data_IF_709201962950
#
_entry.id   IF_709201962950
#
_cell.length_a   1.000
_cell.length_b   1.000
_cell.length_c   1.000
_cell.angle_alpha   90.00
_cell.angle_beta   90.00
_cell.angle_gamma   90.00
#
_symmetry.space_group_name_H-M   'P 1'
#
loop_
_entity.id
_entity.type
_entity.pdbx_description
1 polymer ?
#
# COMPACT_ATOMS: atom_id res chain seq x y z
N UNK A 1 -28.80 19.46 6.34
CA UNK A 1 -27.47 18.58 5.84
C UNK A 1 -26.36 19.53 7.28
N UNK A 2 -26.03 18.28 7.97
CA UNK A 2 -25.03 19.12 8.98
C UNK A 2 -24.03 19.74 8.51
N UNK A 3 -22.86 20.57 8.88
CA UNK A 3 -21.96 21.15 9.01
C UNK A 3 -20.90 20.28 8.72
N UNK A 4 -20.75 19.36 9.61
CA UNK A 4 -19.87 18.12 9.45
C UNK A 4 -19.52 16.97 8.29
N UNK A 5 -21.00 16.47 7.70
CA UNK A 5 -21.37 15.94 6.74
C UNK A 5 -21.14 16.96 5.14
N UNK A 6 -21.34 18.36 5.50
CA UNK A 6 -20.26 18.97 4.08
C UNK A 6 -18.75 18.85 4.65
N UNK A 7 -18.14 18.79 5.09
CA UNK A 7 -17.01 18.98 5.72
C UNK A 7 -16.63 17.08 5.32
N UNK A 8 -16.86 16.74 5.69
CA UNK A 8 -16.88 14.73 5.13
C UNK A 8 -16.87 14.85 3.80
N UNK A 9 -17.69 15.48 3.06
CA UNK A 9 -18.28 15.32 1.67
C UNK A 9 -17.11 16.17 0.55
N UNK A 10 -16.63 17.42 1.23
CA UNK A 10 -15.13 17.82 0.21
C UNK A 10 -13.88 17.35 0.85
N UNK A 11 -13.74 16.55 1.77
CA UNK A 11 -12.45 16.20 1.79
C UNK A 11 -12.81 14.71 1.07
N UNK A 12 -13.63 14.10 0.94
CA UNK A 12 -13.84 12.79 0.08
C UNK A 12 -13.33 13.68 -1.61
N UNK A 13 -13.97 14.28 -1.92
CA UNK A 13 -13.83 15.06 -2.99
C UNK A 13 -12.41 15.50 -3.43
N UNK A 14 -11.69 15.44 -2.37
CA UNK A 14 -10.38 16.05 -2.94
C UNK A 14 -9.32 15.05 -2.38
N UNK A 15 -9.77 13.41 -2.04
CA UNK A 15 -9.26 11.97 -1.53
C UNK A 15 -8.93 11.56 -2.69
N UNK A 16 -7.21 10.42 -3.06
CA UNK A 16 -7.14 10.05 -3.99
C UNK A 16 -7.85 8.46 -3.64
N UNK A 17 -8.49 7.65 -2.77
CA UNK A 17 -9.16 6.91 -2.56
C UNK A 17 -9.95 7.01 -1.46
N UNK A 18 -11.06 6.99 -1.34
CA UNK A 18 -12.11 6.50 -0.47
C UNK A 18 -12.68 5.74 -0.40
N UNK A 19 -13.43 5.47 0.94
CA UNK A 19 -14.37 4.56 0.74
C UNK A 19 -15.90 5.00 1.58
N UNK A 20 -16.89 4.65 1.75
CA UNK A 20 -18.33 5.10 2.44
C UNK A 20 -18.88 4.06 2.07
N UNK A 21 -19.24 3.34 3.97
CA UNK A 21 -20.25 2.01 4.22
C UNK A 21 -19.82 1.16 2.92
N UNK A 22 -18.10 0.43 3.00
CA UNK A 22 -17.96 -0.54 1.77
C UNK A 22 -18.11 -1.62 2.86
N UNK A 23 -18.90 -2.75 2.13
CA UNK A 23 -19.30 -3.98 2.71
C UNK A 23 -18.86 -5.11 1.43
N UNK A 24 -17.89 -6.20 2.03
CA UNK A 24 -17.60 -6.95 0.80
C UNK A 24 -18.15 -8.58 1.50
N UNK A 25 -19.39 -9.37 0.55
CA UNK A 25 -19.55 -10.70 1.24
C UNK A 25 -19.07 -11.96 0.35
N UNK A 26 -19.04 -12.90 0.84
CA UNK A 26 -18.36 -14.03 0.49
C UNK A 26 -19.54 -15.16 0.42
N UNK A 27 -20.18 -15.46 -0.19
CA UNK A 27 -21.23 -16.35 0.12
C UNK A 27 -22.27 -15.59 1.63
N UNK A 28 -22.36 -16.21 2.32
CA UNK A 28 -23.33 -15.24 3.68
C UNK A 28 -21.75 -14.93 4.47
N UNK A 29 -20.52 -15.24 4.16
CA UNK A 29 -19.52 -14.65 5.65
C UNK A 29 -19.53 -12.54 5.18
N UNK A 30 -19.85 -11.88 5.88
CA UNK A 30 -19.36 -10.60 5.82
C UNK A 30 -17.93 -10.32 6.24
N UNK A 31 -16.79 -9.74 5.48
CA UNK A 31 -15.79 -10.07 5.20
C UNK A 31 -14.86 -8.56 5.70
N UNK A 32 -15.97 -7.68 4.70
CA UNK A 32 -15.42 -6.28 5.26
C UNK A 32 -16.92 -5.61 5.64
N UNK A 33 -17.15 -4.80 6.94
CA UNK A 33 -18.63 -4.28 7.32
C UNK A 33 -17.99 -2.68 7.86
N UNK A 34 -18.96 -2.07 6.69
CA UNK A 34 -19.25 -0.88 7.07
C UNK A 34 -17.89 0.17 7.14
N UNK A 35 -17.40 -0.42 6.25
CA UNK A 35 -15.65 0.28 5.93
C UNK A 35 -15.78 1.44 5.32
N UNK A 36 -15.13 2.84 6.30
CA UNK A 36 -14.71 4.14 5.38
C UNK A 36 -13.47 4.74 5.71
N UNK A 37 -13.37 5.02 5.06
CA UNK A 37 -11.69 5.74 4.84
C UNK A 37 -12.01 6.66 4.14
N UNK A 38 -10.81 7.55 4.42
CA UNK A 38 -9.93 8.42 3.04
C UNK A 38 -8.81 8.83 3.17
N UNK A 39 -8.13 8.66 1.52
CA UNK A 39 -6.38 9.00 1.75
C UNK A 39 -6.14 9.90 0.88
N UNK A 40 -5.44 10.82 0.86
CA UNK A 40 -5.10 12.10 0.26
C UNK A 40 -4.29 11.44 -0.59
N UNK A 41 -3.62 12.33 -1.87
CA UNK A 41 -2.87 12.05 -2.80
C UNK A 41 -1.67 12.86 -1.94
N UNK A 42 -0.51 12.23 -2.22
CA UNK A 42 0.73 12.38 -1.68
C UNK A 42 0.98 11.65 -0.50
N UNK A 43 0.05 10.91 0.10
CA UNK A 43 0.69 9.91 1.47
C UNK A 43 0.92 8.60 1.41
N UNK A 44 1.98 8.05 1.98
CA UNK A 44 1.78 6.90 2.49
C UNK A 44 0.98 6.29 4.11
N UNK A 45 -0.19 5.45 3.46
CA UNK A 45 -0.72 4.97 4.06
C UNK A 45 -0.12 3.82 4.56
N UNK A 46 -0.38 3.37 5.49
CA UNK A 46 -0.94 1.68 6.19
C UNK A 46 -1.75 1.34 6.67
N UNK A 47 -2.20 0.08 5.71
CA UNK A 47 -3.18 -0.81 6.49
C UNK A 47 -2.88 -1.89 7.02
N UNK A 48 -3.10 -1.60 8.22
CA UNK A 48 -2.72 -2.63 9.58
C UNK A 48 -3.97 -3.20 10.09
N UNK A 49 -3.68 -4.95 10.20
CA UNK A 49 -4.28 -5.50 11.33
C UNK A 49 -4.63 -6.91 11.01
N UNK A 50 -4.75 -7.95 11.70
CA UNK A 50 -4.74 -9.14 11.60
C UNK A 50 -4.39 -10.66 10.12
N UNK A 51 -4.27 -11.17 10.66
CA UNK A 51 -4.51 -12.31 9.01
C UNK A 51 -6.10 -12.50 9.23
N UNK A 52 -6.38 -12.29 8.00
CA UNK A 52 -8.24 -12.36 7.91
C UNK A 52 -8.55 -11.44 8.06
N UNK A 53 -8.51 -10.40 8.77
CA UNK A 53 -9.10 -8.59 9.10
C UNK A 53 -9.76 -8.17 7.53
N UNK A 54 -9.20 -8.41 6.52
CA UNK A 54 -9.95 -8.23 5.00
C UNK A 54 -8.76 -7.37 4.35
N UNK A 55 -7.49 -7.16 4.72
CA UNK A 55 -6.72 -6.30 4.13
C UNK A 55 -6.21 -6.76 2.68
N UNK A 56 -6.57 -7.58 2.15
CA UNK A 56 -6.54 -8.11 0.67
C UNK A 56 -7.62 -8.23 0.38
N UNK A 57 -8.95 -8.13 1.03
CA UNK A 57 -10.27 -8.33 0.33
C UNK A 57 -10.29 -6.58 0.12
N UNK A 58 -9.40 -5.66 1.23
CA UNK A 58 -10.06 -4.09 0.92
C UNK A 58 -9.47 -3.71 -0.44
N UNK A 59 -7.87 -4.53 -0.52
CA UNK A 59 -7.29 -3.81 -1.85
C UNK A 59 -7.85 -4.76 -3.14
N UNK A 60 -8.21 -5.69 -3.07
CA UNK A 60 -9.01 -6.14 -4.47
C UNK A 60 -10.35 -5.72 -4.58
N UNK A 61 -10.95 -4.78 -3.82
CA UNK A 61 -12.02 -4.03 -3.37
C UNK A 61 -11.72 -2.51 -4.16
N UNK A 62 -10.64 -2.06 -3.90
CA UNK A 62 -9.90 -0.82 -4.69
C UNK A 62 -9.82 -1.12 -5.93
N UNK A 63 -9.09 -2.65 -6.16
CA UNK A 63 -8.25 -2.50 -7.57
C UNK A 63 -9.57 -2.79 -8.37
N UNK A 64 -10.66 -2.89 -8.14
CA UNK A 64 -12.18 -2.87 -8.72
C UNK A 64 -12.22 -4.38 -9.03
N UNK A 65 -11.45 -5.58 -8.77
CA UNK A 65 -11.69 -7.13 -8.54
C UNK A 65 -12.78 -7.50 -7.89
N UNK A 66 -12.85 -7.48 -6.74
CA UNK A 66 -13.59 -7.35 -5.97
C UNK A 66 -15.27 -6.46 -5.79
N UNK A 67 -16.09 -7.20 -5.94
CA UNK A 67 -17.57 -6.45 -5.82
C UNK A 67 -18.06 -6.30 -4.38
N UNK A 68 -18.15 -4.65 -4.19
CA UNK A 68 -19.08 -4.38 -2.91
C UNK A 68 -20.53 -4.93 -3.20
N UNK A 69 -21.10 -5.40 -1.66
CA UNK A 69 -22.54 -5.53 -1.71
C UNK A 69 -23.04 -4.49 -1.22
N UNK A 70 -22.50 -3.32 -0.31
CA UNK A 70 -23.01 -2.20 0.29
C UNK A 70 -21.98 -1.18 0.14
N UNK A 71 -22.18 0.22 0.17
CA UNK A 71 -21.71 0.69 0.29
C UNK A 71 -21.03 1.82 -1.31
N UNK A 72 -20.08 2.53 -1.44
CA UNK A 72 -18.98 2.31 -2.34
C UNK A 72 -17.60 2.96 -1.87
N UNK A 73 -16.48 2.65 -3.42
CA UNK A 73 -15.19 3.22 -3.14
C UNK A 73 -15.35 4.39 -4.15
N UNK A 74 -14.37 5.32 -4.09
CA UNK A 74 -13.89 5.59 -5.33
C UNK A 74 -12.52 6.54 -5.27
N UNK A 75 -11.77 6.47 -6.36
CA UNK A 75 -10.71 6.67 -6.58
C UNK A 75 -10.48 7.98 -7.23
N UNK A 76 -10.31 8.79 -7.48
CA UNK A 76 -10.07 10.30 -8.09
C UNK A 76 -11.05 10.58 -8.51
N UNK A 77 -12.12 10.33 -7.68
CA UNK A 77 -13.58 10.69 -8.29
C UNK A 77 -14.25 9.50 -9.23
N UNK A 78 -13.78 8.56 -9.57
CA UNK A 78 -14.44 7.59 -10.50
C UNK A 78 -14.47 5.88 -9.74
N UNK A 79 -15.54 5.46 -10.12
CA UNK A 79 -15.27 4.14 -10.17
C UNK A 79 -14.18 2.87 -9.80
N UNK A 80 -13.96 2.05 -9.07
CA UNK A 80 -12.57 0.97 -9.33
C UNK A 80 -12.71 0.62 -10.64
N UNK A 81 -13.48 0.26 -11.96
CA UNK A 81 -13.88 -0.20 -12.75
C UNK A 81 -13.67 1.15 -13.70
N UNK A 82 -13.67 2.51 -13.51
CA UNK A 82 -13.15 2.83 -14.05
C UNK A 82 -12.06 3.99 -13.87
N UNK A 83 -11.15 3.55 -12.85
CA UNK A 83 -9.98 3.83 -12.37
C UNK A 83 -9.06 2.94 -12.67
N UNK A 84 -9.37 2.20 -13.79
CA UNK A 84 -8.41 0.89 -13.44
C UNK A 84 -6.70 0.93 -13.62
N UNK A 85 -6.78 2.29 -14.47
CA UNK A 85 -5.46 3.09 -15.37
C UNK A 85 -4.79 3.77 -14.17
N UNK A 86 -5.49 4.35 -13.30
CA UNK A 86 -4.67 4.93 -12.44
C UNK A 86 -4.54 4.06 -11.13
N UNK A 87 -4.53 3.06 -10.85
CA UNK A 87 -4.71 1.82 -10.03
C UNK A 87 -3.39 0.97 -10.03
N UNK A 88 -2.21 0.52 -9.34
CA UNK A 88 -1.48 0.23 -9.59
C UNK A 88 -1.57 -1.31 -8.32
N UNK A 89 -1.47 -2.23 -9.02
CA UNK A 89 -1.57 -3.30 -7.77
C UNK A 89 -0.23 -4.15 -7.93
N UNK A 90 0.07 -4.45 -6.54
CA UNK A 90 1.15 -5.34 -6.43
C UNK A 90 1.05 -6.20 -5.42
N UNK A 91 0.28 -7.20 -5.92
CA UNK A 91 0.20 -8.82 -4.95
C UNK A 91 1.17 -9.11 -4.18
N UNK A 92 0.35 -10.14 -3.27
CA UNK A 92 1.60 -10.77 -2.60
C UNK A 92 2.57 -11.84 -3.32
N UNK A 93 3.48 -11.90 -2.82
CA UNK A 93 4.13 -12.51 -3.70
C UNK A 93 4.54 -14.29 -3.98
N UNK A 94 3.42 -14.56 -3.00
CA UNK A 94 3.06 -16.35 -2.94
C UNK A 94 1.95 -16.51 -4.26
N UNK A 95 0.80 -15.45 -4.57
CA UNK A 95 -0.31 -15.21 -5.85
C UNK A 95 0.70 -15.08 -6.85
N UNK A 96 2.30 -15.11 -7.32
CA UNK A 96 2.94 -14.82 -8.40
C UNK A 96 3.68 -16.20 -8.84
N UNK A 97 3.16 -16.61 -10.43
CA UNK A 97 4.19 -17.68 -10.92
C UNK A 97 5.09 -16.95 -11.82
N UNK A 98 6.26 -17.36 -10.73
CA UNK A 98 7.62 -16.86 -11.06
C UNK A 98 8.31 -17.81 -12.29
N UNK A 99 7.74 -18.68 -12.56
CA UNK A 99 8.41 -20.01 -13.37
C UNK A 99 7.97 -19.27 -14.91
N UNK A 100 7.70 -18.24 -15.19
CA UNK A 100 7.62 -17.49 -16.24
C UNK A 100 8.86 -17.46 -16.73
N UNK A 101 9.27 -17.57 -18.13
CA UNK A 101 10.61 -17.22 -18.52
C UNK A 101 10.10 -15.61 -19.45
N UNK A 102 10.30 -14.81 -18.36
CA UNK A 102 10.22 -13.03 -18.62
C UNK A 102 11.34 -12.32 -17.83
N UNK A 103 11.32 -11.75 -18.80
CA UNK A 103 13.00 -10.37 -17.95
C UNK A 103 12.20 -9.45 -17.18
N UNK A 104 12.89 -8.42 -16.56
CA UNK A 104 12.01 -7.31 -16.05
C UNK A 104 11.31 -6.71 -16.82
N UNK A 105 11.99 -6.23 -18.03
CA UNK A 105 11.48 -5.29 -19.12
C UNK A 105 10.06 -6.37 -19.80
N UNK A 106 10.37 -7.11 -19.67
CA UNK A 106 9.04 -7.67 -20.22
C UNK A 106 7.57 -7.88 -19.69
N UNK A 107 8.01 -8.17 -18.11
CA UNK A 107 6.83 -7.79 -16.79
C UNK A 107 6.52 -6.82 -16.75
N UNK A 108 7.46 -5.53 -16.91
CA UNK A 108 7.09 -4.15 -17.46
C UNK A 108 6.22 -4.12 -18.41
N UNK A 109 6.49 -4.22 -19.78
CA UNK A 109 5.64 -4.26 -20.50
C UNK A 109 4.04 -4.46 -20.75
N UNK A 110 4.19 -5.52 -19.81
CA UNK A 110 2.87 -6.30 -19.40
C UNK A 110 1.60 -5.01 -19.40
N UNK A 111 2.38 -3.71 -18.85
CA UNK A 111 1.54 -3.18 -18.38
C UNK A 111 1.08 -1.51 -19.37
N UNK A 112 1.69 -2.13 -20.77
CA UNK A 112 0.90 -1.30 -21.83
C UNK A 112 0.47 -2.26 -22.58
N UNK A 113 0.06 -3.63 -22.00
CA UNK A 113 -0.56 -4.60 -23.20
C UNK A 113 -2.06 -4.43 -23.82
N UNK A 114 -2.91 -3.78 -22.89
CA UNK A 114 -4.33 -3.50 -22.88
C UNK A 114 -4.51 -1.98 -24.37
N UNK A 115 -3.05 -1.36 -24.27
CA UNK A 115 -2.72 -0.23 -25.27
C UNK A 115 -2.22 -0.56 -26.35
N UNK A 116 -1.60 -1.71 -26.88
CA UNK A 116 -0.87 -2.53 -27.85
C UNK A 116 -1.72 -1.83 -28.78
N UNK A 117 -0.98 -1.62 -30.28
CA UNK A 117 -1.66 -1.11 -31.90
C UNK A 117 -1.84 -2.47 -32.25
N UNK A 118 -2.67 -2.50 -33.18
CA UNK A 118 -3.28 -3.89 -33.36
C UNK A 118 -2.05 -5.12 -34.23
N UNK A 119 -0.96 -4.48 -34.08
CA UNK A 119 0.21 -4.70 -34.75
C UNK A 119 1.43 -5.58 -33.11
N UNK A 120 1.24 -5.57 -32.58
CA UNK A 120 1.91 -6.17 -30.87
C UNK A 120 2.98 -5.26 -31.42
N UNK A 121 3.16 -3.91 -31.93
CA UNK A 121 4.26 -3.22 -31.32
C UNK A 121 3.96 -2.17 -30.14
N UNK A 122 5.49 -1.98 -29.24
CA UNK A 122 4.93 -0.69 -27.79
C UNK A 122 5.19 0.58 -29.09
N UNK A 123 4.54 1.91 -28.47
CA UNK A 123 4.88 2.80 -29.48
C UNK A 123 6.56 3.52 -28.66
N UNK A 124 6.89 4.44 -29.23
CA UNK A 124 8.10 5.00 -28.57
C UNK A 124 8.07 5.80 -27.23
N UNK A 125 6.96 6.37 -27.14
CA UNK A 125 5.95 6.72 -25.63
C UNK A 125 6.36 5.39 -24.64
N UNK A 126 5.82 4.50 -24.65
CA UNK A 126 5.72 2.88 -23.91
C UNK A 126 7.32 2.91 -23.71
N UNK A 127 8.07 2.65 -24.45
CA UNK A 127 9.52 2.55 -24.18
C UNK A 127 10.23 3.44 -23.10
N UNK A 128 9.68 4.50 -23.75
CA UNK A 128 10.32 5.56 -22.77
C UNK A 128 9.52 5.18 -21.05
N UNK A 129 7.91 5.15 -20.77
CA UNK A 129 7.82 5.09 -19.90
C UNK A 129 8.44 3.57 -19.06
N UNK A 130 8.71 3.13 -19.83
CA UNK A 130 9.31 1.43 -19.22
C UNK A 130 10.61 1.73 -18.72
N UNK A 131 11.33 2.22 -19.68
CA UNK A 131 12.74 2.52 -19.40
C UNK A 131 12.89 3.51 -18.12
N UNK A 132 11.88 4.51 -18.11
CA UNK A 132 12.13 5.63 -16.76
C UNK A 132 11.42 4.48 -15.29
N UNK A 133 10.03 3.66 -15.54
CA UNK A 133 9.91 3.07 -15.16
C UNK A 133 10.91 2.01 -14.13
N UNK A 134 11.70 1.48 -14.70
CA UNK A 134 12.81 1.10 -14.32
C UNK A 134 14.10 1.14 -13.85
N UNK A 135 14.07 2.69 -14.30
CA UNK A 135 15.37 3.64 -13.14
C UNK A 135 14.89 4.02 -12.18
N UNK A 136 13.64 4.34 -11.56
CA UNK A 136 12.84 4.78 -10.51
C UNK A 136 13.27 3.55 -9.84
N UNK A 137 12.96 2.09 -10.22
CA UNK A 137 13.07 1.51 -9.08
C UNK A 137 14.40 1.01 -8.83
N UNK A 138 15.58 1.34 -9.71
CA UNK A 138 17.06 1.11 -9.88
C UNK A 138 17.08 -0.51 -10.47
N UNK A 139 16.36 -0.97 -11.42
CA UNK A 139 16.16 -1.71 -12.07
C UNK A 139 16.83 -1.85 -13.71
N UNK A 140 17.11 -0.79 -14.58
CA UNK A 140 16.97 -0.22 -15.15
C UNK A 140 18.60 -1.88 -15.64
N UNK A 141 19.90 -1.68 -15.38
CA UNK A 141 20.77 -2.22 -15.54
C UNK A 141 20.27 -3.87 -15.22
N UNK A 142 19.61 -4.39 -14.49
CA UNK A 142 18.86 -5.58 -15.03
C UNK A 142 17.54 -5.88 -15.34
N UNK A 143 17.02 -5.07 -16.56
CA UNK A 143 16.07 -5.46 -17.17
C UNK A 143 16.06 -6.31 -18.04
N UNK A 144 17.18 -6.68 -18.48
CA UNK A 144 17.02 -8.00 -19.61
C UNK A 144 17.28 -9.43 -18.41
N UNK A 145 17.19 -9.44 -16.93
CA UNK A 145 17.31 -10.48 -16.39
C UNK A 145 15.89 -11.36 -16.21
N UNK A 146 16.25 -12.31 -16.29
CA UNK A 146 14.80 -12.85 -16.12
C UNK A 146 14.18 -12.70 -14.34
N UNK A 147 12.69 -13.19 -14.32
CA UNK A 147 12.21 -12.60 -13.13
C UNK A 147 12.35 -13.97 -12.14
N UNK A 148 12.70 -14.95 -12.68
CA UNK A 148 13.06 -16.43 -11.56
C UNK A 148 14.16 -16.58 -11.16
N UNK A 149 15.01 -15.54 -12.07
CA UNK A 149 17.04 -15.39 -11.26
C UNK A 149 17.34 -14.54 -10.27
N UNK A 150 15.86 -13.33 -10.02
CA UNK A 150 15.90 -12.16 -8.98
C UNK A 150 16.16 -12.44 -7.66
N UNK A 151 16.33 -11.70 -7.02
CA UNK A 151 16.11 -12.07 -5.88
C UNK A 151 14.56 -11.42 -5.39
N UNK A 152 13.97 -11.47 -4.23
CA UNK A 152 12.85 -11.38 -3.48
C UNK A 152 12.62 -9.59 -4.18
N UNK A 153 13.41 -8.93 -3.16
CA UNK A 153 13.47 -7.41 -3.29
C UNK A 153 13.38 -6.86 -4.60
N UNK A 154 14.51 -7.36 -5.71
CA UNK A 154 14.53 -7.19 -7.13
C UNK A 154 12.96 -7.32 -7.94
N UNK A 155 12.30 -8.61 -7.26
CA UNK A 155 11.32 -8.86 -8.18
C UNK A 155 10.07 -7.84 -8.03
N UNK A 156 9.74 -7.28 -6.42
CA UNK A 156 9.03 -6.46 -6.06
C UNK A 156 9.25 -5.04 -6.53
N UNK A 157 10.59 -4.47 -6.73
CA UNK A 157 11.14 -3.62 -7.29
C UNK A 157 10.40 -3.25 -8.81
N UNK A 158 10.45 -4.71 -9.73
CA UNK A 158 9.97 -4.96 -10.78
C UNK A 158 8.20 -4.80 -11.18
N UNK A 159 8.15 -5.09 -10.39
CA UNK A 159 6.18 -5.01 -9.82
C UNK A 159 5.71 -3.87 -10.28
N UNK A 160 6.51 -2.92 -8.81
CA UNK A 160 6.20 -1.68 -8.91
C UNK A 160 6.68 -0.78 -10.02
N UNK A 161 7.57 -0.81 -10.90
CA UNK A 161 7.74 -0.62 -11.88
C UNK A 161 6.97 -0.72 -13.05
N UNK A 162 6.16 -2.01 -12.87
CA UNK A 162 4.70 -2.41 -13.92
C UNK A 162 3.97 -1.29 -13.85
N UNK A 163 3.50 -1.14 -12.25
CA UNK A 163 2.98 -0.37 -11.74
C UNK A 163 3.05 1.13 -11.95
N UNK A 164 4.37 1.58 -12.05
CA UNK A 164 4.68 3.03 -12.50
C UNK A 164 4.66 2.78 -14.03
N UNK A 165 5.08 2.28 -14.95
CA UNK A 165 4.86 2.50 -16.47
C UNK A 165 3.63 2.12 -16.71
N UNK A 166 2.27 1.66 -15.63
CA UNK A 166 0.68 1.93 -16.52
C UNK A 166 0.41 3.42 -16.24
N UNK A 167 1.44 4.40 -15.74
CA UNK A 167 0.87 5.74 -15.10
C UNK A 167 0.06 5.67 -13.88
N UNK A 168 0.02 4.73 -12.80
CA UNK A 168 -0.70 4.44 -11.89
C UNK A 168 -0.25 5.76 -10.76
N UNK A 169 -1.79 6.56 -10.16
CA UNK A 169 -1.55 7.60 -9.18
C UNK A 169 -1.89 6.43 -7.71
N UNK A 170 -2.25 5.38 -7.60
CA UNK A 170 -2.38 4.83 -6.68
C UNK A 170 -1.92 3.77 -6.65
N UNK A 171 -0.99 3.21 -5.53
CA UNK A 171 -0.16 1.90 -5.48
C UNK A 171 -0.64 1.64 -4.31
N UNK A 172 -0.97 0.30 -5.13
CA UNK A 172 -1.56 -0.90 -3.71
C UNK A 172 -0.43 -1.60 -3.25
N UNK A 173 0.40 -1.96 -2.61
CA UNK A 173 1.05 -2.82 -1.99
C UNK A 173 0.62 -3.61 -1.10
N UNK A 174 0.09 -5.36 -1.49
CA UNK A 174 -0.63 -6.17 -0.30
C UNK A 174 0.82 -7.08 -0.16
N UNK A 175 0.79 -7.29 1.38
CA UNK A 175 2.44 -7.53 1.83
C UNK A 175 3.76 -7.58 0.83
N UNK A 176 3.62 -6.64 0.34
CA UNK A 176 4.88 -6.58 -0.45
C UNK A 176 6.64 -6.65 0.14
N UNK A 177 6.44 -6.50 1.40
CA UNK A 177 8.18 -6.87 2.45
C UNK A 177 7.56 -8.85 2.65
N UNK A 178 6.82 -9.09 2.60
CA UNK A 178 7.33 -10.29 3.07
C UNK A 178 8.10 -11.71 2.54
N UNK A 179 8.96 -11.61 3.36
CA UNK A 179 10.24 -12.72 2.61
C UNK A 179 11.13 -12.15 2.06
N UNK A 180 11.25 -10.52 2.14
CA UNK A 180 12.48 -9.66 1.66
C UNK A 180 13.30 -9.05 2.62
N UNK A 181 14.29 -9.36 2.47
CA UNK A 181 16.17 -8.82 3.40
C UNK A 181 15.49 -7.55 4.04
N UNK A 182 15.88 -7.18 5.30
CA UNK A 182 16.03 -5.71 5.83
C UNK A 182 16.32 -4.53 4.65
N UNK A 183 17.83 -5.01 4.29
CA UNK A 183 18.39 -3.99 3.77
C UNK A 183 17.71 -3.38 2.32
N UNK A 184 16.98 -4.82 1.23
CA UNK A 184 16.57 -4.60 0.42
C UNK A 184 14.89 -3.95 0.86
N UNK A 185 14.28 -4.12 1.75
CA UNK A 185 13.05 -3.39 2.18
C UNK A 185 13.40 -1.83 2.45
N UNK A 186 14.38 -1.42 3.30
CA UNK A 186 14.77 0.06 3.16
C UNK A 186 15.11 0.35 1.91
N UNK A 187 16.03 0.07 0.96
CA UNK A 187 16.05 0.41 -0.76
C UNK A 187 14.60 0.22 -1.49
N UNK A 188 13.27 -0.33 -0.84
CA UNK A 188 12.13 -0.17 -1.43
C UNK A 188 11.15 1.13 -1.10
N UNK A 189 11.83 1.17 0.48
CA UNK A 189 11.03 2.46 1.19
C UNK A 189 11.26 3.84 0.94
N UNK A 190 12.49 3.73 0.41
CA UNK A 190 12.85 4.99 0.19
C UNK A 190 12.77 5.15 -1.31
N UNK A 191 12.44 4.88 -2.27
CA UNK A 191 11.94 4.55 -3.52
C UNK A 191 9.68 4.88 -3.45
N UNK A 192 9.45 4.24 -2.40
CA UNK A 192 8.19 4.17 -2.39
C UNK A 192 7.67 6.29 -1.64
N UNK A 193 8.23 6.41 -0.66
CA UNK A 193 8.74 7.59 -0.14
C UNK A 193 8.99 8.37 -1.40
N UNK A 194 9.92 8.66 -2.48
CA UNK A 194 10.41 9.66 -3.56
C UNK A 194 8.88 9.41 -4.27
N UNK A 195 8.20 8.45 -4.27
CA UNK A 195 6.71 8.25 -5.35
C UNK A 195 5.60 9.51 -4.47
N UNK A 196 5.87 8.92 -3.42
CA UNK A 196 5.11 9.85 -2.26
C UNK A 196 4.97 11.32 -2.35
N UNK A 197 6.73 11.86 -2.44
CA UNK A 197 6.75 13.25 -2.47
C UNK A 197 6.73 13.85 -4.10
N UNK A 198 6.18 12.70 -4.91
CA UNK A 198 6.05 12.80 -6.12
C UNK A 198 4.31 12.91 -6.88
N UNK A 199 3.58 13.21 -5.64
CA UNK A 199 2.44 13.47 -4.94
C UNK A 199 1.59 11.88 -5.78
N UNK A 200 2.09 10.31 -5.78
CA UNK A 200 1.86 9.61 -5.85
C UNK A 200 0.74 8.99 -4.67
N UNK A 201 0.01 8.26 -4.25
CA UNK A 201 -0.92 8.06 -3.18
C UNK A 201 -0.78 6.22 -3.10
N UNK A 202 0.25 6.12 -1.90
CA UNK A 202 0.75 4.53 -1.48
C UNK A 202 -0.24 4.06 -0.14
N UNK A 203 -0.98 3.11 -0.65
CA UNK A 203 -1.38 2.14 0.33
C UNK A 203 -1.07 0.98 0.21
N UNK A 204 -0.17 0.28 1.75
CA UNK A 204 0.44 -0.96 1.77
C UNK A 204 0.16 -1.59 3.30
N UNK A 205 -1.03 -3.03 2.58
CA UNK A 205 -0.67 -4.12 3.99
C UNK A 205 0.90 -4.27 4.69
N UNK A 206 0.55 -4.40 5.89
CA UNK A 206 1.68 -4.71 6.55
C UNK A 206 0.62 -5.35 7.83
N UNK A 207 1.84 -6.43 8.21
CA UNK A 207 1.77 -6.75 9.88
C UNK A 207 2.80 -6.03 10.73
N UNK A 208 3.89 -5.59 10.27
CA UNK A 208 5.09 -5.45 11.36
C UNK A 208 4.77 -3.99 11.86
N UNK A 209 4.26 -3.84 12.56
CA UNK A 209 3.92 -2.30 13.73
C UNK A 209 4.87 -1.78 14.45
N UNK A 210 5.99 -2.48 14.28
CA UNK A 210 7.35 -1.56 14.78
C UNK A 210 8.24 -0.75 14.11
N UNK A 211 7.65 -0.35 12.45
CA UNK A 211 8.53 0.32 11.91
C UNK A 211 7.20 1.34 11.45
N UNK A 212 6.12 1.17 11.79
CA UNK A 212 4.78 2.25 11.00
C UNK A 212 5.51 3.36 10.97
N UNK A 213 5.88 4.10 12.23
CA UNK A 213 5.72 5.60 12.28
C UNK A 213 6.76 6.15 11.59
N UNK A 214 8.13 5.50 11.46
CA UNK A 214 8.66 5.92 10.71
C UNK A 214 8.93 5.62 8.82
N UNK A 215 7.85 5.03 8.77
CA UNK A 215 7.38 4.83 7.40
C UNK A 215 6.11 5.10 6.51
N UNK A 216 5.03 5.55 7.63
CA UNK A 216 3.89 6.00 6.96
C UNK A 216 3.81 7.74 7.71
N UNK A 217 3.01 8.45 6.98
CA UNK A 217 2.16 9.41 7.24
C UNK A 217 0.78 9.17 8.16
N UNK A 218 0.14 8.01 7.70
CA UNK A 218 -0.89 7.19 8.53
C UNK A 218 -1.39 6.14 8.50
N UNK A 219 -1.95 5.42 9.48
CA UNK A 219 -2.38 4.34 8.84
C UNK A 219 -3.89 4.27 9.16
N UNK A 220 -4.30 3.03 8.55
CA UNK A 220 -6.22 2.15 9.24
C UNK A 220 -5.48 1.02 9.67
N UNK A 221 -6.26 1.50 10.85
CA UNK A 221 -6.92 -0.08 11.09
C UNK A 221 -7.70 -0.89 11.14
N UNK A 222 -7.58 -2.18 10.35
CA UNK A 222 -8.53 -2.20 9.88
C UNK A 222 -8.62 -4.34 10.13
N UNK A 223 -9.97 -4.72 11.08
CA UNK A 223 -10.76 -5.63 11.34
C UNK A 223 -11.86 -5.84 10.90
N UNK A 224 -11.84 -6.30 9.45
CA UNK A 224 -13.32 -6.51 9.42
C UNK A 224 -13.83 -4.90 8.78
N UNK A 225 -13.64 -4.22 10.00
CA UNK A 225 -14.32 -2.40 9.68
C UNK A 225 -12.64 -1.73 10.06
N UNK A 226 -13.18 -0.28 10.06
CA UNK A 226 -12.23 0.07 10.45
C UNK A 226 -11.70 0.81 11.84
N UNK A 227 -10.85 0.38 12.50
CA UNK A 227 -10.89 0.56 14.17
C UNK A 227 -10.35 2.18 14.18
N UNK A 228 -9.72 2.58 13.55
CA UNK A 228 -9.23 3.85 13.53
C UNK A 228 -8.32 4.60 12.28
N UNK A 229 -8.37 5.32 12.01
CA UNK A 229 -7.25 6.19 10.88
C UNK A 229 -6.88 7.37 11.88
N UNK A 230 -5.47 7.79 10.82
CA UNK A 230 -4.90 8.62 11.16
C UNK A 230 -3.26 8.70 11.40
N UNK A 231 -2.56 9.74 12.29
CA UNK A 231 -0.72 9.38 12.14
C UNK A 231 -0.64 8.22 13.22
N UNK A 232 0.08 7.06 12.84
CA UNK A 232 0.69 6.22 13.90
C UNK A 232 0.35 6.40 15.30
N UNK A 233 0.96 7.46 15.49
CA UNK A 233 1.07 8.08 17.21
C UNK A 233 0.04 8.20 17.58
N UNK A 234 -1.75 8.70 17.27
CA UNK A 234 -2.40 8.61 17.48
C UNK A 234 -3.67 7.82 17.35
N UNK A 235 -3.17 6.32 16.62
CA UNK A 235 -4.12 5.86 15.88
C UNK A 235 -4.32 4.12 16.88
N UNK A 236 -2.47 4.12 17.29
CA UNK A 236 -2.60 3.06 17.90
C UNK A 236 -3.05 2.95 19.70
N UNK A 237 -3.83 3.48 19.91
CA UNK A 237 -4.15 3.49 21.19
C UNK A 237 -4.48 2.03 22.34
N UNK A 238 -4.04 1.76 23.00
CA UNK A 238 -4.47 0.25 23.53
C UNK A 238 -5.53 -0.14 23.74
N UNK A 239 -6.85 0.48 23.18
CA UNK A 239 -8.10 0.06 22.84
C UNK A 239 -8.11 -0.43 21.49
N UNK A 240 -7.48 0.14 20.66
CA UNK A 240 -7.57 0.11 19.28
C UNK A 240 -6.50 -1.44 19.18
N UNK A 241 -5.36 -1.30 19.83
CA UNK A 241 -4.46 -2.72 19.71
C UNK A 241 -4.95 -3.90 20.15
N UNK A 242 -6.18 -3.83 21.11
CA UNK A 242 -6.83 -5.20 22.09
C UNK A 242 -7.96 -5.70 21.18
N UNK A 243 -8.77 -4.48 20.14
CA UNK A 243 -9.73 -4.65 18.94
C UNK A 243 -9.15 -5.50 18.26
N UNK A 244 -7.56 -4.82 17.31
CA UNK A 244 -7.38 -6.08 16.21
C UNK A 244 -6.69 -7.39 16.84
N UNK A 245 -5.68 -7.14 17.51
CA UNK A 245 -4.82 -8.60 18.43
C UNK A 245 -5.30 -8.96 19.48
N UNK A 246 -6.83 -8.91 20.11
CA UNK A 246 -7.42 -8.90 21.42
C UNK A 246 -6.30 -8.82 22.74
N UNK A 247 -6.05 -9.68 23.69
CA UNK A 247 -5.33 -9.72 24.88
C UNK A 247 -3.88 -9.65 24.64
N UNK A 248 -3.49 -10.22 23.40
CA UNK A 248 -2.04 -10.16 22.92
C UNK A 248 -1.86 -8.74 21.95
N UNK A 249 -2.43 -8.37 22.14
CA UNK A 249 -1.99 -6.75 21.92
C UNK A 249 -1.85 -5.61 22.69
N UNK A 250 -1.54 -6.09 23.95
CA UNK A 250 -0.98 -5.23 25.16
C UNK A 250 0.16 -5.63 24.99
N UNK A 251 1.06 -6.44 24.18
CA UNK A 251 2.40 -6.70 24.21
C UNK A 251 3.07 -5.51 23.61
N UNK A 252 2.27 -5.29 22.80
CA UNK A 252 2.43 -3.60 21.74
C UNK A 252 2.76 -2.19 22.41
N UNK A 253 1.40 -2.25 23.55
CA UNK A 253 1.69 -1.41 24.32
C UNK A 253 2.61 -0.67 24.78
N UNK A 254 3.40 -1.57 25.28
CA UNK A 254 4.53 -0.94 26.33
C UNK A 254 5.56 -0.23 25.47
N UNK A 255 6.13 -0.73 24.33
CA UNK A 255 7.24 -0.25 23.09
C UNK A 255 6.80 0.94 22.40
N UNK A 256 5.53 0.85 22.49
CA UNK A 256 4.99 2.45 21.96
C UNK A 256 5.42 3.60 22.77
N UNK A 257 5.15 3.45 24.36
CA UNK A 257 5.53 4.66 25.13
C UNK A 257 6.79 4.97 25.51
N UNK A 258 7.67 4.16 24.96
CA UNK A 258 9.18 3.91 25.51
C UNK A 258 10.07 4.75 24.89
N UNK A 259 9.71 5.67 23.15
CA UNK A 259 9.96 6.01 22.10
C UNK A 259 9.95 7.54 23.10
N UNK A 260 9.23 8.14 23.92
CA UNK A 260 8.94 9.96 24.10
C UNK A 260 10.28 10.01 25.13
N UNK A 261 10.79 9.59 25.98
CA UNK A 261 11.55 9.52 27.33
C UNK A 261 13.10 9.23 27.55
N UNK A 262 13.81 10.17 26.61
CA UNK A 262 15.13 9.75 26.80
C UNK A 262 15.64 11.66 26.28
N UNK A 263 15.34 12.57 27.46
CA UNK A 263 15.68 13.79 28.01
C UNK A 263 17.06 13.43 28.96
N UNK A 264 18.35 13.38 28.51
CA UNK A 264 19.23 13.17 29.67
C UNK A 264 19.28 13.33 31.33
N UNK A 265 20.03 12.08 31.29
CA UNK A 265 20.75 11.30 32.74
C UNK A 265 22.33 12.17 32.31
N UNK A 266 22.82 12.97 32.95
CA UNK A 266 24.01 12.92 33.09
C UNK A 266 24.57 12.13 34.28
N UNK A 267 25.48 11.83 33.73
CA UNK A 267 26.13 10.68 34.87
C UNK A 267 27.38 11.16 35.33
N UNK A 268 27.47 12.30 36.22
CA UNK A 268 28.36 13.02 37.25
C UNK A 268 29.15 11.53 38.05
N UNK A 269 30.29 11.35 36.96
CA UNK A 269 31.20 10.81 37.93
C UNK A 269 31.81 11.28 38.97
N UNK A 270 31.44 11.33 40.68
CA UNK A 270 32.53 11.21 41.53
C UNK A 270 33.20 10.55 41.91
N UNK A 271 34.59 10.96 41.66
CA UNK A 271 35.92 9.65 42.29
C UNK A 271 35.55 9.82 43.58
N UNK A 272 35.78 8.63 44.60
CA UNK A 272 36.04 8.14 45.73
C UNK A 272 37.09 6.58 45.87
#
# INVERSE_FOLDING_TARGET
MDVSGKIIAAVDALAACCATNACVEFGSELILDDVSFSVMPGTMTGVVGPNGGGKSTLFNAIAGVQELAHGSILINNKSPKDARGDIGYVPQRELVNWRFPLSARDVVSLSKAGKMSMFGRSSPGDELDIEDSLRRVEMWDRRDTLVDKMSGGERQRVFLARALAQGADILLLDEAFSGVDVGSQEGLIEVLKGLRDDGKCVLMATHDLNTLADRFDEVICLNRHVCAQGPPETAFTPSVLLELYGPHGSMFSDHWQGHHGHEGHDFDHELE
#
